data_IF_687261194830
#
_entry.id   IF_687261194830
#
_cell.length_a   1.000
_cell.length_b   1.000
_cell.length_c   1.000
_cell.angle_alpha   90.00
_cell.angle_beta   90.00
_cell.angle_gamma   90.00
#
_symmetry.space_group_name_H-M   'P 1'
#
loop_
_entity.id
_entity.type
_entity.pdbx_description
1 polymer ?
#
# COMPACT_ATOMS: atom_id res chain seq x y z
N UNK A 1 21.14 0.61 77.60
CA UNK A 1 20.86 0.45 78.62
C UNK A 1 19.29 -0.15 77.66
N UNK A 2 19.18 -1.32 78.53
CA UNK A 2 18.28 -2.54 78.62
C UNK A 2 16.78 -1.82 78.79
N UNK A 3 15.59 -2.09 77.39
CA UNK A 3 14.33 -3.13 77.91
C UNK A 3 13.82 -2.93 77.39
N UNK A 4 13.67 -4.70 77.26
CA UNK A 4 12.72 -5.52 76.37
C UNK A 4 11.48 -5.62 77.10
N UNK A 5 10.16 -5.82 76.73
CA UNK A 5 8.73 -5.80 76.75
C UNK A 5 8.24 -7.00 75.83
N UNK A 6 8.03 -7.61 76.25
CA UNK A 6 7.11 -8.78 75.74
C UNK A 6 5.78 -8.77 76.44
N UNK A 7 5.17 -8.98 74.96
CA UNK A 7 3.43 -8.95 75.47
C UNK A 7 2.77 -10.06 74.38
N UNK A 8 2.13 -10.53 75.37
CA UNK A 8 1.51 -12.44 74.85
C UNK A 8 -0.31 -11.68 74.12
N UNK A 9 -0.30 -12.69 73.47
CA UNK A 9 -1.78 -12.54 72.88
C UNK A 9 -2.45 -13.42 72.51
N UNK A 10 -3.13 -12.93 72.58
CA UNK A 10 -4.12 -14.59 72.87
C UNK A 10 -5.01 -15.08 71.25
N UNK A 11 -5.51 -16.19 70.84
CA UNK A 11 -5.36 -16.66 69.53
C UNK A 11 -7.05 -16.40 69.73
N UNK A 12 -7.51 -15.72 68.69
CA UNK A 12 -9.10 -15.89 68.37
C UNK A 12 -9.37 -17.02 67.04
N UNK A 13 -9.68 -17.69 66.74
CA UNK A 13 -10.22 -18.84 65.80
C UNK A 13 -11.34 -17.80 65.16
N UNK A 14 -11.28 -16.92 64.00
CA UNK A 14 -12.63 -16.68 63.32
C UNK A 14 -12.44 -17.70 61.87
N UNK A 15 -13.36 -18.32 62.09
CA UNK A 15 -14.36 -19.26 61.00
C UNK A 15 -14.79 -18.21 59.89
N UNK A 16 -14.09 -18.60 59.13
CA UNK A 16 -15.01 -17.94 57.61
C UNK A 16 -15.78 -18.83 56.60
N UNK A 17 -16.85 -18.83 56.96
CA UNK A 17 -17.81 -19.56 55.94
C UNK A 17 -17.93 -19.07 54.58
N UNK A 18 -16.51 -19.34 53.62
CA UNK A 18 -17.01 -18.95 52.15
C UNK A 18 -18.11 -19.12 51.66
N UNK A 19 -19.37 -18.63 51.48
CA UNK A 19 -20.43 -18.69 50.36
C UNK A 19 -19.48 -18.87 48.68
N UNK A 20 -19.21 -20.06 48.23
CA UNK A 20 -18.91 -19.77 47.07
C UNK A 20 -19.92 -19.63 46.14
N UNK A 21 -20.41 -18.66 45.54
CA UNK A 21 -21.45 -18.18 44.43
C UNK A 21 -20.93 -18.85 42.87
N UNK A 22 -21.40 -19.67 42.82
CA UNK A 22 -21.64 -19.96 41.09
C UNK A 22 -22.08 -19.16 40.23
N UNK A 23 -20.91 -18.13 40.09
CA UNK A 23 -21.34 -17.44 38.68
C UNK A 23 -21.26 -17.98 37.71
N UNK A 24 -22.74 -18.14 36.44
CA UNK A 24 -22.41 -18.98 35.42
C UNK A 24 -21.53 -18.23 34.58
N UNK A 25 -20.65 -18.89 33.99
CA UNK A 25 -19.94 -18.04 32.81
C UNK A 25 -20.54 -17.67 31.29
N UNK A 26 -21.07 -17.15 31.56
CA UNK A 26 -21.68 -16.45 30.13
C UNK A 26 -20.44 -16.76 29.42
N UNK A 27 -20.09 -17.43 28.57
CA UNK A 27 -19.43 -17.59 27.70
C UNK A 27 -19.47 -16.12 26.38
N UNK A 28 -18.88 -15.04 26.79
CA UNK A 28 -18.65 -14.25 25.91
C UNK A 28 -17.88 -14.50 24.48
N UNK A 29 -19.24 -14.74 23.54
CA UNK A 29 -18.07 -14.94 21.80
C UNK A 29 -18.25 -14.13 21.44
N UNK A 30 -17.16 -14.33 21.55
CA UNK A 30 -15.44 -13.25 21.02
C UNK A 30 -16.03 -12.94 19.23
N UNK A 31 -16.47 -12.01 18.71
CA UNK A 31 -16.78 -12.28 17.48
C UNK A 31 -15.35 -12.70 16.62
N UNK A 32 -15.58 -13.43 15.93
CA UNK A 32 -14.70 -13.90 15.13
C UNK A 32 -14.19 -12.89 14.21
N UNK A 33 -12.69 -12.83 14.45
CA UNK A 33 -11.44 -11.89 13.94
C UNK A 33 -11.76 -12.30 12.28
N UNK A 34 -11.81 -11.18 11.41
CA UNK A 34 -11.39 -11.18 10.18
C UNK A 34 -9.78 -12.34 10.00
N UNK A 35 -10.48 -13.07 9.27
CA UNK A 35 -9.24 -13.80 8.69
C UNK A 35 -8.10 -12.83 8.40
N UNK A 36 -6.86 -13.11 8.60
CA UNK A 36 -5.47 -12.06 8.13
C UNK A 36 -5.75 -12.46 6.56
N UNK A 37 -5.42 -11.32 6.00
CA UNK A 37 -5.14 -10.90 4.48
C UNK A 37 -3.78 -12.19 4.46
N UNK A 38 -4.69 -12.87 2.94
CA UNK A 38 -3.57 -13.97 2.55
C UNK A 38 -2.71 -13.33 1.30
N UNK A 39 -1.35 -12.96 1.62
CA UNK A 39 -0.03 -12.56 0.77
C UNK A 39 -0.71 -12.92 -0.82
N UNK A 40 -0.09 -12.02 -1.24
CA UNK A 40 -0.53 -12.27 -3.17
C UNK A 40 0.41 -13.12 -3.81
N UNK A 41 -0.49 -13.99 -4.36
CA UNK A 41 0.04 -15.12 -4.98
C UNK A 41 0.90 -14.69 -6.21
N UNK A 42 2.20 -14.51 -5.79
CA UNK A 42 3.02 -14.08 -6.86
C UNK A 42 3.89 -15.19 -7.60
N UNK A 43 3.39 -15.22 -9.22
CA UNK A 43 3.84 -16.81 -9.99
C UNK A 43 5.27 -16.22 -10.35
N UNK A 44 5.78 -17.46 -10.84
CA UNK A 44 6.72 -17.67 -11.65
C UNK A 44 7.83 -16.28 -11.35
N UNK A 45 8.71 -16.88 -10.42
CA UNK A 45 9.44 -15.99 -9.37
C UNK A 45 10.81 -16.02 -10.88
N UNK A 46 11.69 -14.71 -10.63
CA UNK A 46 12.76 -14.56 -11.53
C UNK A 46 13.81 -15.47 -11.21
N UNK A 47 14.67 -16.49 -11.70
CA UNK A 47 15.90 -16.81 -11.37
C UNK A 47 16.74 -15.95 -10.53
N UNK A 48 17.13 -15.98 -9.35
CA UNK A 48 18.35 -15.41 -8.81
C UNK A 48 19.54 -14.87 -9.81
N UNK A 49 20.07 -16.02 -10.51
CA UNK A 49 21.01 -15.98 -11.21
C UNK A 49 20.53 -14.59 -12.23
N UNK A 50 19.46 -14.11 -12.66
CA UNK A 50 19.42 -13.36 -13.72
C UNK A 50 19.34 -12.39 -12.95
N UNK A 51 19.05 -12.03 -11.47
CA UNK A 51 18.74 -10.82 -10.86
C UNK A 51 20.05 -10.36 -10.12
N UNK A 52 21.33 -11.40 -9.71
CA UNK A 52 22.53 -11.03 -9.33
C UNK A 52 23.07 -9.58 -9.37
N UNK A 53 23.29 -9.51 -10.76
CA UNK A 53 24.01 -8.79 -11.87
C UNK A 53 23.57 -7.04 -10.60
N UNK A 54 22.29 -6.80 -10.18
CA UNK A 54 21.67 -5.59 -9.54
C UNK A 54 22.35 -5.13 -8.31
N UNK A 55 23.06 -5.85 -7.57
CA UNK A 55 23.84 -6.03 -6.95
C UNK A 55 25.13 -5.49 -6.79
N UNK A 56 25.93 -5.58 -8.06
CA UNK A 56 27.13 -4.63 -8.72
C UNK A 56 26.64 -3.24 -9.04
N UNK A 57 25.64 -2.73 -8.81
CA UNK A 57 24.97 -1.20 -9.38
C UNK A 57 24.36 -0.29 -7.83
N UNK A 58 25.04 -1.65 -7.17
CA UNK A 58 24.24 -0.44 -5.28
C UNK A 58 25.03 0.64 -5.60
N UNK A 59 24.47 1.65 -5.04
CA UNK A 59 25.07 2.92 -5.05
C UNK A 59 25.21 3.47 -6.99
N UNK A 60 25.25 3.35 -7.64
CA UNK A 60 25.32 3.78 -8.73
C UNK A 60 24.28 4.62 -9.05
N UNK A 61 24.45 5.33 -10.33
CA UNK A 61 23.28 5.77 -10.75
C UNK A 61 22.27 5.23 -11.40
N UNK A 62 20.52 5.12 -11.78
CA UNK A 62 19.74 4.75 -12.01
C UNK A 62 20.16 4.82 -13.61
N UNK A 63 20.32 5.94 -14.25
CA UNK A 63 21.06 5.93 -15.94
C UNK A 63 22.09 5.22 -15.99
N UNK A 64 22.79 5.01 -15.00
CA UNK A 64 23.63 3.93 -15.52
C UNK A 64 23.35 2.51 -15.77
N UNK A 65 22.53 2.20 -14.64
CA UNK A 65 21.89 0.73 -14.77
C UNK A 65 20.99 0.64 -16.13
N UNK A 66 20.12 2.12 -16.73
CA UNK A 66 19.05 2.12 -17.42
C UNK A 66 20.26 1.56 -18.94
N UNK A 67 21.69 1.59 -19.10
CA UNK A 67 22.18 1.40 -19.92
C UNK A 67 22.85 -0.54 -20.33
N UNK A 68 22.30 -0.96 -18.87
CA UNK A 68 22.56 -2.62 -18.91
C UNK A 68 21.41 -3.37 -20.06
N UNK A 69 22.16 -4.09 -20.99
CA UNK A 69 21.25 -4.78 -21.67
C UNK A 69 20.16 -5.94 -20.50
N UNK A 70 21.19 -6.61 -19.39
CA UNK A 70 20.10 -7.28 -18.82
C UNK A 70 18.98 -6.90 -18.14
N UNK A 71 19.37 -5.63 -17.41
CA UNK A 71 18.16 -4.48 -16.91
C UNK A 71 17.16 -4.55 -17.91
N UNK A 72 17.36 -4.10 -19.19
CA UNK A 72 16.09 -3.94 -20.06
C UNK A 72 15.64 -5.17 -20.58
N UNK A 73 15.70 -6.42 -20.56
CA UNK A 73 15.40 -7.35 -20.34
C UNK A 73 14.52 -8.06 -19.23
N UNK A 74 14.90 -7.56 -18.09
CA UNK A 74 14.56 -7.74 -16.76
C UNK A 74 13.04 -6.85 -17.08
N UNK A 75 13.56 -5.70 -17.23
CA UNK A 75 12.14 -5.08 -17.23
C UNK A 75 10.75 -5.40 -18.21
N UNK A 76 11.52 -5.78 -19.22
CA UNK A 76 10.65 -6.31 -20.15
C UNK A 76 10.07 -8.01 -19.16
N UNK A 77 10.82 -8.63 -18.71
CA UNK A 77 9.87 -9.82 -17.56
C UNK A 77 9.04 -9.10 -16.41
N UNK A 78 9.09 -8.03 -16.18
CA UNK A 78 8.59 -7.50 -14.94
C UNK A 78 7.39 -6.50 -15.33
N UNK A 79 7.53 -6.00 -16.24
CA UNK A 79 7.00 -4.91 -16.58
C UNK A 79 5.21 -5.80 -17.89
N UNK A 80 4.00 -5.61 -16.77
CA UNK A 80 3.02 -6.00 -17.85
C UNK A 80 3.06 -5.30 -19.33
N UNK A 81 2.45 -6.42 -20.25
CA UNK A 81 2.19 -5.59 -22.20
C UNK A 81 0.79 -5.03 -21.50
N UNK A 82 0.92 -3.60 -21.42
CA UNK A 82 -0.33 -3.07 -22.03
C UNK A 82 0.24 -1.12 -22.30
N UNK A 83 -0.63 -0.69 -22.89
CA UNK A 83 -0.56 0.89 -23.25
C UNK A 83 -1.08 1.59 -21.61
N UNK A 84 -0.17 2.73 -21.80
CA UNK A 84 -0.40 3.52 -20.44
C UNK A 84 -0.41 5.03 -21.10
N UNK A 85 -1.58 5.44 -20.78
CA UNK A 85 -1.45 7.15 -20.72
C UNK A 85 -0.49 8.01 -19.74
N UNK A 86 0.37 8.37 -20.32
CA UNK A 86 1.85 9.00 -20.08
C UNK A 86 2.00 10.20 -20.80
N UNK A 87 1.15 11.20 -21.19
CA UNK A 87 1.02 12.52 -22.07
C UNK A 87 0.55 12.20 -23.69
N UNK A 88 0.90 11.21 -23.91
CA UNK A 88 0.03 10.14 -24.98
C UNK A 88 0.13 8.45 -24.34
N UNK A 89 -0.86 8.27 -25.26
CA UNK A 89 -0.67 6.63 -25.17
C UNK A 89 0.32 5.95 -25.56
N UNK A 90 1.52 5.19 -24.92
CA UNK A 90 2.21 4.54 -25.03
C UNK A 90 2.53 3.03 -24.22
N UNK A 91 3.32 2.46 -24.38
CA UNK A 91 3.54 1.25 -23.51
C UNK A 91 4.04 1.20 -22.51
N UNK A 92 3.41 0.80 -21.35
CA UNK A 92 4.05 1.33 -19.87
C UNK A 92 5.89 1.04 -19.95
N UNK A 93 5.92 0.15 -20.48
CA UNK A 93 7.59 -0.51 -20.37
C UNK A 93 8.38 0.72 -21.07
N UNK A 94 7.94 1.90 -22.32
CA UNK A 94 8.85 2.65 -22.57
C UNK A 94 8.43 3.95 -21.92
N UNK A 95 6.99 4.44 -21.32
CA UNK A 95 6.57 5.51 -20.21
C UNK A 95 7.88 5.03 -18.84
N UNK A 96 8.05 3.96 -18.39
CA UNK A 96 9.08 3.91 -17.40
C UNK A 96 10.24 4.07 -17.69
N UNK A 97 11.11 3.64 -19.25
CA UNK A 97 11.93 4.08 -19.67
C UNK A 97 12.52 5.51 -19.64
N UNK A 98 11.46 6.23 -20.33
CA UNK A 98 11.46 7.59 -20.60
C UNK A 98 11.83 7.95 -19.14
N UNK A 99 10.97 7.76 -17.73
CA UNK A 99 11.59 8.29 -16.67
C UNK A 99 12.50 7.32 -16.07
N UNK A 100 12.85 6.39 -16.00
CA UNK A 100 14.20 6.24 -15.62
C UNK A 100 15.70 6.48 -16.68
N UNK A 101 15.84 6.13 -17.74
CA UNK A 101 17.17 6.64 -18.47
C UNK A 101 17.46 7.98 -18.07
N UNK A 102 17.06 8.67 -17.52
CA UNK A 102 17.45 10.27 -17.26
C UNK A 102 17.95 10.30 -15.64
N UNK A 103 17.70 9.29 -14.81
CA UNK A 103 17.14 9.61 -13.38
C UNK A 103 18.92 9.59 -13.03
N UNK A 104 19.21 10.39 -12.18
CA UNK A 104 20.55 10.97 -11.36
C UNK A 104 20.23 9.72 -9.98
N UNK A 105 19.17 9.51 -9.79
CA UNK A 105 18.58 8.87 -8.30
C UNK A 105 20.24 7.38 -8.50
N UNK A 106 19.96 7.09 -7.04
CA UNK A 106 21.72 6.17 -6.76
C UNK A 106 20.37 4.84 -6.86
N UNK A 107 20.72 3.84 -7.78
CA UNK A 107 20.01 2.40 -7.08
C UNK A 107 20.66 2.23 -5.78
N UNK A 108 19.37 1.50 -4.97
CA UNK A 108 19.73 1.32 -3.50
C UNK A 108 19.40 -0.09 -3.13
N UNK A 109 20.06 -0.44 -2.85
CA UNK A 109 20.31 -2.05 -2.80
C UNK A 109 20.64 -2.23 -0.69
N UNK A 110 19.65 -2.62 0.12
CA UNK A 110 19.31 -2.72 1.06
C UNK A 110 19.32 -4.59 1.63
N UNK A 111 20.22 -4.89 2.65
CA UNK A 111 20.54 -5.61 3.18
C UNK A 111 21.58 -7.04 1.99
N UNK A 112 21.41 -6.46 0.72
CA UNK A 112 21.72 -7.49 0.09
C UNK A 112 21.22 -8.21 -0.52
N UNK A 113 19.74 -7.88 -0.67
CA UNK A 113 18.42 -8.48 -1.05
C UNK A 113 17.63 -7.90 -1.71
N UNK A 114 17.02 -6.72 -0.98
CA UNK A 114 15.77 -5.80 -1.83
C UNK A 114 16.67 -4.44 -2.72
N UNK A 115 16.36 -4.42 -4.18
CA UNK A 115 16.94 -3.62 -4.58
C UNK A 115 15.92 -2.85 -4.96
N UNK A 116 15.69 -1.22 -4.71
CA UNK A 116 14.79 0.01 -5.55
C UNK A 116 15.91 0.73 -6.85
N UNK A 117 15.16 0.70 -7.60
CA UNK A 117 15.40 1.74 -8.99
C UNK A 117 14.56 2.94 -9.02
N UNK A 118 14.81 3.99 -9.40
CA UNK A 118 13.95 5.26 -8.92
C UNK A 118 13.94 6.03 -10.16
N UNK A 119 13.09 6.39 -10.74
CA UNK A 119 13.11 7.55 -11.49
C UNK A 119 12.40 8.81 -11.24
N UNK A 120 13.05 9.65 -11.57
CA UNK A 120 11.88 11.49 -11.56
C UNK A 120 12.07 12.37 -12.45
N UNK A 121 12.51 11.93 -13.37
CA UNK A 121 12.53 12.43 -15.42
C UNK A 121 11.38 11.78 -16.01
N UNK A 122 11.57 12.85 -17.24
CA UNK A 122 10.55 12.43 -18.45
C UNK A 122 9.94 13.52 -19.20
N UNK A 123 9.97 13.35 -20.31
CA UNK A 123 9.55 14.54 -21.03
C UNK A 123 7.44 15.30 -20.54
N UNK A 124 7.35 14.37 -19.86
CA UNK A 124 5.68 14.70 -19.10
C UNK A 124 5.79 15.04 -17.78
N UNK A 125 5.13 15.90 -17.49
CA UNK A 125 4.20 16.43 -15.88
C UNK A 125 5.22 15.87 -15.12
N UNK A 126 6.55 15.49 -14.90
CA UNK A 126 7.26 15.35 -13.29
C UNK A 126 7.03 13.72 -13.26
N UNK A 127 6.20 12.95 -14.22
CA UNK A 127 6.45 11.37 -14.38
C UNK A 127 7.36 10.65 -12.77
N UNK A 128 7.38 10.04 -12.22
CA UNK A 128 7.73 9.03 -11.32
C UNK A 128 7.80 7.43 -11.49
N UNK A 129 8.86 6.59 -11.69
CA UNK A 129 9.23 5.57 -11.87
C UNK A 129 9.81 4.77 -10.51
N UNK A 130 8.99 3.42 -10.56
CA UNK A 130 9.93 2.81 -9.08
C UNK A 130 9.52 1.62 -9.67
N UNK A 131 10.59 0.70 -9.82
CA UNK A 131 11.28 -0.81 -9.88
C UNK A 131 11.60 -1.30 -8.18
N UNK A 132 11.12 -2.38 -8.04
CA UNK A 132 11.73 -3.25 -6.65
C UNK A 132 11.75 -4.73 -7.17
N UNK A 133 12.93 -4.89 -6.36
CA UNK A 133 13.19 -6.49 -6.91
C UNK A 133 13.55 -7.19 -5.16
N UNK A 134 13.05 -8.20 -5.05
CA UNK A 134 13.83 -9.46 -4.07
C UNK A 134 14.41 -9.95 -4.63
N UNK A 135 15.98 -10.33 -4.64
CA UNK A 135 16.87 -11.20 -5.23
C UNK A 135 16.85 -12.63 -4.30
N UNK A 136 16.49 -12.55 -3.74
CA UNK A 136 16.08 -14.40 -2.65
C UNK A 136 14.63 -14.91 -3.33
N UNK A 137 13.89 -13.93 -3.07
CA UNK A 137 12.23 -14.84 -3.99
C UNK A 137 12.26 -14.59 -5.21
N UNK A 138 12.82 -14.30 -6.17
CA UNK A 138 12.49 -13.78 -7.60
C UNK A 138 11.27 -12.91 -7.87
N UNK A 139 11.21 -11.90 -6.22
CA UNK A 139 9.87 -11.19 -7.38
C UNK A 139 10.47 -9.56 -7.35
N UNK A 140 9.83 -9.19 -8.80
CA UNK A 140 9.99 -8.14 -9.28
C UNK A 140 8.14 -7.23 -9.15
N UNK A 141 8.01 -6.33 -8.50
CA UNK A 141 7.05 -5.33 -8.66
C UNK A 141 7.69 -3.76 -9.30
N UNK A 142 6.57 -2.92 -9.52
CA UNK A 142 6.82 -1.94 -9.97
C UNK A 142 5.61 -0.49 -9.79
N UNK A 143 5.85 0.71 -9.99
CA UNK A 143 5.09 1.66 -9.39
C UNK A 143 5.17 2.86 -10.43
N UNK A 144 3.93 3.62 -10.71
CA UNK A 144 4.25 4.31 -11.87
C UNK A 144 3.32 5.65 -11.07
N UNK A 145 3.64 6.90 -10.76
CA UNK A 145 3.16 8.15 -11.03
C UNK A 145 3.41 9.38 -12.03
N UNK A 146 1.87 9.72 -12.24
CA UNK A 146 1.79 10.78 -12.98
C UNK A 146 0.78 11.55 -12.81
N UNK A 147 0.59 12.71 -12.81
CA UNK A 147 -0.06 13.59 -12.76
C UNK A 147 -0.68 13.66 -14.46
N UNK A 148 -2.23 13.39 -14.66
CA UNK A 148 -2.87 13.44 -15.81
C UNK A 148 -3.21 14.84 -15.79
N UNK A 149 -3.07 14.96 -17.42
CA UNK A 149 -3.89 16.17 -17.84
C UNK A 149 -4.96 16.13 -18.11
N UNK A 150 -5.72 15.01 -18.14
CA UNK A 150 -7.25 14.58 -18.88
C UNK A 150 -7.25 13.11 -18.44
N UNK A 151 -8.70 13.20 -17.64
CA UNK A 151 -9.24 12.22 -16.97
C UNK A 151 -9.41 11.17 -15.96
N UNK A 152 -8.35 11.34 -15.05
CA UNK A 152 -8.01 11.29 -13.79
C UNK A 152 -8.30 12.13 -13.04
N UNK A 153 -9.44 12.01 -11.84
CA UNK A 153 -9.24 13.39 -11.02
C UNK A 153 -8.72 13.14 -10.22
N UNK A 154 -7.41 12.72 -9.93
CA UNK A 154 -6.76 12.60 -8.79
C UNK A 154 -5.45 11.92 -9.39
N UNK A 155 -4.04 12.83 -8.47
CA UNK A 155 -2.39 11.92 -9.19
C UNK A 155 -2.88 10.51 -8.40
N UNK A 156 -2.26 9.20 -8.67
CA UNK A 156 -2.72 7.90 -8.82
C UNK A 156 -1.48 7.31 -9.04
N UNK A 157 -0.83 6.58 -8.00
CA UNK A 157 0.09 5.29 -8.11
C UNK A 157 -0.84 4.45 -8.63
N UNK A 158 0.01 3.76 -9.99
CA UNK A 158 -0.28 2.08 -10.18
C UNK A 158 0.66 1.43 -9.82
N UNK A 159 1.09 0.57 -9.48
CA UNK A 159 1.44 -1.06 -8.55
C UNK A 159 1.63 -1.88 -10.13
N UNK A 160 2.11 -2.46 -10.18
CA UNK A 160 2.09 -3.16 -11.47
C UNK A 160 2.88 -4.97 -11.21
N UNK A 161 2.74 -6.30 -11.92
CA UNK A 161 3.86 -6.66 -12.31
C UNK A 161 3.30 -7.93 -13.02
N UNK A 162 4.14 -8.68 -13.79
CA UNK A 162 3.77 -9.75 -14.67
C UNK A 162 4.10 -10.69 -13.69
N UNK A 163 4.55 -10.84 -12.54
CA UNK A 163 3.99 -11.84 -11.26
C UNK A 163 2.56 -11.89 -10.59
N UNK A 164 2.17 -10.55 -10.94
CA UNK A 164 0.82 -10.75 -10.20
C UNK A 164 -0.35 -11.10 -11.24
N UNK A 165 -1.33 -12.57 -10.71
CA UNK A 165 -2.14 -12.98 -11.46
C UNK A 165 -3.70 -12.59 -11.01
N UNK A 166 -4.11 -12.43 -10.21
CA UNK A 166 -5.13 -11.88 -9.47
C UNK A 166 -5.77 -10.83 -10.17
N UNK A 167 -7.31 -10.15 -10.04
CA UNK A 167 -7.92 -9.55 -10.85
C UNK A 167 -8.99 -8.45 -9.34
N UNK A 168 -8.32 -9.01 -7.88
CA UNK A 168 -8.53 -8.26 -6.51
C UNK A 168 -7.28 -8.41 -5.85
N UNK A 169 -6.82 -7.27 -5.33
CA UNK A 169 -5.45 -6.90 -4.82
C UNK A 169 -5.67 -5.87 -3.63
N UNK A 170 -5.44 -6.44 -2.32
CA UNK A 170 -4.89 -5.03 -1.33
C UNK A 170 -4.04 -5.02 -0.75
N UNK A 171 -3.35 -3.35 -0.45
CA UNK A 171 -1.62 -2.80 -0.46
C UNK A 171 -1.39 -3.81 0.08
N UNK A 172 -1.86 -4.43 1.40
CA UNK A 172 -1.55 -5.38 2.56
C UNK A 172 -1.18 -7.14 2.52
N UNK A 173 -1.81 -7.42 1.05
CA UNK A 173 -1.39 -8.42 0.41
C UNK A 173 0.24 -8.08 -0.10
N UNK A 174 0.68 -7.71 -0.45
CA UNK A 174 1.77 -7.09 -1.41
C UNK A 174 3.02 -7.07 0.28
N UNK A 175 3.97 -7.57 -0.28
CA UNK A 175 5.57 -7.80 0.34
C UNK A 175 6.06 -6.39 0.99
N UNK A 176 5.47 -6.80 2.59
CA UNK A 176 6.06 -5.70 3.42
C UNK A 176 6.96 -4.62 3.17
N UNK A 177 7.90 -5.38 2.53
CA UNK A 177 9.24 -4.67 2.34
C UNK A 177 9.70 -3.68 1.30
N UNK A 178 8.10 -4.19 0.26
CA UNK A 178 7.50 -3.38 -1.08
C UNK A 178 6.85 -2.18 -0.81
N UNK A 179 6.09 -2.63 0.18
CA UNK A 179 5.26 -1.13 0.51
C UNK A 179 5.99 -0.29 1.14
N UNK A 180 6.88 -0.58 2.39
CA UNK A 180 7.74 0.18 2.88
C UNK A 180 8.67 1.15 1.58
N UNK A 181 9.66 0.27 0.88
CA UNK A 181 9.91 1.33 -0.36
C UNK A 181 9.35 1.99 -0.95
N UNK A 182 7.67 1.46 -1.15
CA UNK A 182 7.27 2.16 -2.20
C UNK A 182 6.63 3.69 -1.49
N UNK A 183 6.15 3.27 -0.14
CA UNK A 183 6.48 4.54 0.94
C UNK A 183 7.09 5.86 1.12
N UNK A 184 8.66 5.12 1.30
CA UNK A 184 9.94 6.02 0.90
C UNK A 184 10.15 6.41 -0.31
N UNK A 185 9.59 6.13 -1.68
CA UNK A 185 9.71 6.41 -3.03
C UNK A 185 8.59 8.11 -3.07
N UNK A 186 7.23 7.54 -2.99
CA UNK A 186 6.45 8.01 -2.47
C UNK A 186 6.89 9.46 -1.80
N UNK A 187 7.58 9.68 -0.59
CA UNK A 187 8.00 10.67 0.30
C UNK A 187 9.09 11.31 -0.51
N UNK A 188 10.40 10.59 -1.30
CA UNK A 188 11.41 11.29 -1.90
C UNK A 188 11.10 11.64 -3.46
N UNK A 189 9.47 11.17 -4.18
CA UNK A 189 8.56 12.10 -5.03
C UNK A 189 7.91 13.21 -4.74
N UNK A 190 7.84 13.25 -3.63
CA UNK A 190 7.09 14.53 -3.10
C UNK A 190 4.84 14.00 -3.78
N UNK A 191 4.95 12.30 -3.79
CA UNK A 191 3.31 11.42 -4.40
C UNK A 191 2.76 12.00 -3.14
N UNK A 192 1.31 11.60 -3.48
CA UNK A 192 0.34 12.20 -2.76
C UNK A 192 0.45 10.30 -1.60
N UNK A 193 0.47 11.02 -0.15
CA UNK A 193 0.44 9.88 1.11
C UNK A 193 -0.73 8.63 0.91
N UNK A 194 -1.97 9.37 0.04
CA UNK A 194 -2.72 8.13 -0.14
C UNK A 194 -3.19 7.58 -1.65
N UNK A 195 -1.38 7.10 -2.23
CA UNK A 195 -1.38 6.51 -3.50
C UNK A 195 -0.78 5.20 -2.72
N UNK A 196 -0.69 3.85 -3.29
CA UNK A 196 -1.04 3.96 -4.58
C UNK A 196 -2.70 3.55 -5.05
N UNK A 197 -3.07 3.48 -5.70
CA UNK A 197 -4.98 3.60 -6.27
C UNK A 197 -5.23 2.45 -7.50
N UNK A 198 -4.30 1.65 -8.17
CA UNK A 198 -4.14 1.06 -9.33
C UNK A 198 -3.10 0.07 -9.33
N UNK A 199 -3.55 -1.02 -9.64
CA UNK A 199 -2.49 -2.04 -10.18
C UNK A 199 -2.57 -2.37 -11.34
N UNK A 200 -2.09 -3.17 -12.51
CA UNK A 200 -2.13 -4.06 -13.39
C UNK A 200 -1.34 -5.33 -13.15
N UNK A 201 -1.91 -6.19 -13.26
CA UNK A 201 -1.04 -7.33 -13.33
C UNK A 201 -1.01 -8.05 -15.17
N UNK A 202 -0.24 -9.34 -15.17
CA UNK A 202 -0.10 -10.27 -16.36
C UNK A 202 -0.55 -9.81 -17.24
N UNK A 203 -1.99 -10.11 -17.25
CA UNK A 203 -2.95 -9.55 -18.23
C UNK A 203 -2.92 -8.46 -18.45
N UNK A 204 -2.64 -7.43 -18.21
CA UNK A 204 -2.52 -5.99 -19.02
C UNK A 204 -3.58 -4.93 -18.48
N UNK A 205 -4.83 -5.62 -17.41
CA UNK A 205 -5.50 -4.70 -17.05
C UNK A 205 -5.24 -4.12 -16.06
N UNK A 206 -5.69 -2.81 -15.79
CA UNK A 206 -5.87 -2.08 -14.97
C UNK A 206 -7.25 -2.11 -14.07
N UNK A 207 -6.68 -2.42 -12.56
CA UNK A 207 -7.95 -2.42 -11.03
C UNK A 207 -7.64 -2.16 -10.30
N UNK A 208 -8.81 -1.69 -9.99
CA UNK A 208 -8.46 -0.87 -8.35
C UNK A 208 -7.74 -1.60 -7.00
N UNK A 209 -6.63 -0.88 -6.43
CA UNK A 209 -6.19 -1.85 -5.57
C UNK A 209 -6.85 -1.07 -4.23
N UNK A 210 -6.73 -2.40 -3.58
CA UNK A 210 -7.69 -2.24 -2.34
C UNK A 210 -6.82 -1.35 -1.18
N UNK A 211 -7.36 -0.87 -0.42
CA UNK A 211 -6.56 0.00 0.52
C UNK A 211 -7.24 0.10 1.64
N UNK A 212 -6.56 -1.56 2.57
CA UNK A 212 -6.89 -1.94 4.12
C UNK A 212 -6.18 -1.27 4.88
N UNK A 213 -5.21 -0.66 4.57
CA UNK A 213 -4.36 -0.01 5.92
C UNK A 213 -4.67 0.91 7.04
N UNK A 214 -5.01 0.69 8.37
CA UNK A 214 -5.28 1.38 8.94
C UNK A 214 -4.00 1.95 9.72
N UNK A 215 -4.08 3.63 9.03
CA UNK A 215 -3.25 4.51 9.52
C UNK A 215 -2.90 4.97 10.98
N UNK A 216 -3.80 4.40 12.00
CA UNK A 216 -3.54 4.77 13.19
C UNK A 216 -3.08 3.40 13.64
N UNK A 217 -2.76 2.21 13.11
CA UNK A 217 -2.41 1.16 13.48
C UNK A 217 -0.52 1.30 14.02
N UNK A 218 0.01 1.06 14.76
CA UNK A 218 1.27 0.84 15.47
C UNK A 218 1.86 -0.40 15.99
N UNK A 219 2.94 -0.51 15.47
CA UNK A 219 3.44 -1.71 16.33
C UNK A 219 3.87 -1.70 18.02
N UNK A 220 3.18 -2.58 18.58
CA UNK A 220 3.62 -2.73 20.05
C UNK A 220 4.56 -1.75 20.63
N UNK A 221 4.66 -1.22 21.26
CA UNK A 221 6.22 -0.16 21.76
C UNK A 221 6.68 0.88 20.84
N UNK A 222 5.74 1.12 20.12
CA UNK A 222 6.30 2.12 19.02
C UNK A 222 5.35 3.55 19.42
N UNK A 223 5.33 4.68 18.70
CA UNK A 223 4.85 5.54 19.50
C UNK A 223 3.71 5.69 18.66
N UNK A 224 2.29 6.14 19.18
CA UNK A 224 0.85 5.98 18.30
C UNK A 224 0.95 7.61 17.84
N UNK A 225 0.92 7.08 16.46
CA UNK A 225 0.45 8.31 15.77
C UNK A 225 -0.36 9.28 16.25
N UNK A 226 -0.44 10.64 16.22
CA UNK A 226 -1.18 11.31 16.67
C UNK A 226 -3.20 11.08 15.85
N UNK A 227 -4.19 10.87 16.95
CA UNK A 227 -5.08 10.25 16.71
C UNK A 227 -5.76 11.15 15.70
N UNK A 228 -5.95 12.73 15.09
CA UNK A 228 -6.88 13.02 14.62
C UNK A 228 -6.06 13.23 13.19
N UNK A 229 -4.64 13.04 12.84
CA UNK A 229 -3.70 12.69 12.20
C UNK A 229 -4.14 11.39 11.23
N UNK A 230 -3.87 10.50 11.90
CA UNK A 230 -4.12 8.97 11.45
C UNK A 230 -5.78 8.63 11.15
N UNK A 231 -6.93 9.63 11.64
CA UNK A 231 -8.08 9.34 11.06
C UNK A 231 -8.59 10.20 9.74
N UNK A 232 -7.82 11.62 9.55
CA UNK A 232 -7.88 11.83 8.32
C UNK A 232 -7.04 11.49 7.49
N UNK A 233 -5.80 10.83 8.07
CA UNK A 233 -5.52 9.68 6.66
C UNK A 233 -6.46 8.68 6.11
N UNK A 234 -6.57 7.82 6.80
CA UNK A 234 -7.65 6.72 7.13
C UNK A 234 -9.29 6.84 5.93
N UNK A 235 -9.53 8.30 6.30
CA UNK A 235 -10.53 9.11 5.43
C UNK A 235 -10.20 9.95 4.09
N UNK A 236 -8.71 10.02 4.05
CA UNK A 236 -8.40 10.65 3.22
C UNK A 236 -8.32 9.40 2.00
N UNK A 237 -8.16 8.31 2.65
CA UNK A 237 -7.20 6.97 1.90
C UNK A 237 -9.22 6.29 1.05
N UNK A 238 -10.01 6.34 2.04
CA UNK A 238 -10.93 5.62 2.09
C UNK A 238 -12.25 6.81 0.87
N UNK A 239 -11.82 7.73 0.93
CA UNK A 239 -12.59 8.82 -0.48
C UNK A 239 -11.63 8.73 -1.44
N UNK A 240 -9.94 8.28 -1.49
CA UNK A 240 -9.77 8.09 -2.84
C UNK A 240 -9.60 7.10 -3.44
N UNK A 241 -9.75 5.77 -2.93
CA UNK A 241 -10.09 4.78 -3.05
C UNK A 241 -12.01 5.02 -3.70
N UNK A 242 -12.41 4.97 -3.80
CA UNK A 242 -13.53 5.53 -3.42
C UNK A 242 -13.66 6.53 -4.91
N UNK A 243 -13.36 7.31 -5.54
CA UNK A 243 -12.30 8.20 -6.46
C UNK A 243 -12.60 7.84 -7.21
N UNK A 244 -11.27 6.66 -6.87
CA UNK A 244 -10.74 5.78 -7.91
C UNK A 244 -11.31 4.56 -8.71
N UNK A 245 -12.61 4.43 -7.50
CA UNK A 245 -13.60 2.72 -8.33
C UNK A 245 -14.53 3.72 -9.07
N UNK A 246 -15.10 5.11 -8.59
CA UNK A 246 -15.91 5.54 -9.27
C UNK A 246 -15.63 5.27 -10.91
N UNK A 247 -14.48 6.48 -11.15
CA UNK A 247 -13.72 6.42 -12.34
C UNK A 247 -13.80 5.77 -12.95
N UNK A 248 -13.64 4.25 -12.22
CA UNK A 248 -12.99 3.18 -13.22
C UNK A 248 -14.40 3.19 -13.69
N UNK A 249 -15.16 2.90 -12.39
CA UNK A 249 -17.12 2.52 -13.16
C UNK A 249 -17.30 3.84 -14.50
N UNK A 250 -17.24 4.66 -14.41
CA UNK A 250 -17.43 6.10 -15.49
C UNK A 250 -16.71 5.55 -16.68
N UNK A 251 -15.37 5.52 -16.74
CA UNK A 251 -14.78 4.81 -17.63
C UNK A 251 -15.21 3.85 -18.44
N UNK A 252 -15.72 2.99 -17.74
CA UNK A 252 -15.94 1.19 -18.31
C UNK A 252 -17.68 1.94 -18.53
N UNK A 253 -18.43 2.47 -18.07
CA UNK A 253 -20.07 2.94 -18.77
C UNK A 253 -19.79 3.84 -19.64
N UNK A 254 -19.11 4.77 -20.17
CA UNK A 254 -18.92 5.62 -21.17
C UNK A 254 -19.00 5.10 -22.54
N UNK A 255 -18.17 3.56 -22.62
CA UNK A 255 -18.16 2.76 -23.47
C UNK A 255 -19.90 2.14 -23.75
N UNK A 256 -20.33 1.96 -22.91
CA UNK A 256 -21.98 1.59 -22.94
C UNK A 256 -23.20 3.03 -22.64
N UNK A 257 -22.53 3.77 -22.92
CA UNK A 257 -23.68 4.96 -23.58
C UNK A 257 -24.17 5.31 -21.77
N UNK A 258 -23.67 4.90 -20.88
CA UNK A 258 -24.61 4.83 -19.49
C UNK A 258 -23.91 5.98 -18.04
N UNK A 259 -22.85 6.25 -18.46
CA UNK A 259 -22.00 7.22 -17.73
C UNK A 259 -23.35 8.93 -17.21
N UNK A 260 -23.76 9.04 -17.76
CA UNK A 260 -24.18 10.43 -17.58
C UNK A 260 -25.16 9.97 -16.27
N UNK A 261 -25.72 8.83 -16.07
CA UNK A 261 -26.22 8.07 -15.13
C UNK A 261 -25.63 8.34 -13.75
N UNK A 262 -24.49 8.01 -13.49
CA UNK A 262 -23.44 7.54 -12.87
C UNK A 262 -23.60 9.16 -11.70
N UNK A 263 -22.87 10.71 -12.48
CA UNK A 263 -22.85 11.54 -11.84
C UNK A 263 -24.02 12.35 -10.75
N UNK A 264 -25.41 11.83 -11.91
CA UNK A 264 -26.02 12.69 -10.34
C UNK A 264 -26.08 11.33 -9.66
N UNK A 265 -26.03 10.10 -9.57
CA UNK A 265 -26.31 9.28 -8.44
C UNK A 265 -24.84 9.28 -7.30
N UNK A 266 -23.83 9.54 -7.86
CA UNK A 266 -22.97 10.04 -7.21
C UNK A 266 -23.23 11.64 -6.55
N UNK A 267 -23.73 12.09 -6.98
CA UNK A 267 -23.83 13.95 -6.39
C UNK A 267 -25.00 13.72 -5.27
N UNK A 268 -25.82 12.84 -5.71
CA UNK A 268 -26.57 12.39 -4.42
C UNK A 268 -26.00 11.44 -3.27
N UNK A 269 -25.64 10.75 -3.67
CA UNK A 269 -24.80 9.57 -2.50
C UNK A 269 -23.52 10.80 -1.67
N UNK A 270 -22.82 11.75 -2.23
CA UNK A 270 -21.92 12.94 -1.83
C UNK A 270 -22.85 13.83 -1.04
N UNK A 271 -24.04 14.03 -1.37
CA UNK A 271 -25.10 15.05 -0.81
C UNK A 271 -25.55 14.40 0.64
N UNK A 272 -26.24 12.85 0.61
CA UNK A 272 -26.62 12.29 1.85
C UNK A 272 -25.35 11.87 2.75
N UNK A 273 -24.00 12.08 2.07
CA UNK A 273 -23.02 11.63 3.23
C UNK A 273 -22.60 12.74 4.00
N UNK A 274 -22.46 13.91 3.41
CA UNK A 274 -22.40 15.51 4.01
C UNK A 274 -23.71 15.63 5.11
N UNK A 275 -24.77 15.13 4.39
CA UNK A 275 -26.05 15.58 5.95
C UNK A 275 -25.43 14.65 6.89
N UNK A 276 -25.42 13.17 6.70
CA UNK A 276 -25.42 12.45 7.34
C UNK A 276 -24.20 11.98 8.82
N UNK A 277 -22.59 12.59 7.73
CA UNK A 277 -21.74 12.25 8.94
C UNK A 277 -21.47 13.75 9.22
N UNK A 278 -21.99 14.90 9.46
CA UNK A 278 -22.18 16.14 10.43
C UNK A 278 -22.39 16.06 11.13
N UNK A 279 -21.52 15.80 12.43
CA UNK A 279 -22.35 15.85 13.69
C UNK A 279 -20.77 15.58 15.05
N UNK A 280 -20.66 15.64 16.09
CA UNK A 280 -19.94 15.22 17.41
C UNK A 280 -19.77 13.90 17.44
N UNK A 281 -20.65 13.14 16.54
CA UNK A 281 -20.92 11.60 16.20
C UNK A 281 -20.40 11.01 14.64
N UNK A 282 -19.67 12.05 13.92
CA UNK A 282 -19.86 11.54 12.96
C UNK A 282 -18.22 10.49 12.45
N UNK A 283 -17.87 10.13 13.48
CA UNK A 283 -16.87 8.98 13.20
C UNK A 283 -17.02 8.20 14.21
N UNK A 284 -18.31 7.29 14.19
CA UNK A 284 -18.69 6.49 14.67
C UNK A 284 -19.08 5.56 13.51
#
# INVERSE_FOLDING_TARGET
MVTTLTSSRRSALLTLVTFAAMVPLVGQSQPAQPPAPQPAQLQNPIPAGQLAFLNGYAGRTTKELMKDKQFHSLMKATIPRTEYHYGRDMPLTDALDDVLSGSPLPVNVRDGRYVTVMGMQGPYLRGRGFLWFDLHEGIALGGFFFTPVNGEPTPTVTVFSRQLKQTSLALSELPREFVDDLSQWSAVGRIPQISPRYFIPDNGKKYVLEHDEDYCWHAAGAPAPPEDECMQANLDAANADMDAAYFMKETHNAANATAWMLDPEQTAWLGIRASTCVGPNALG
#
